data_IF_775933745662
#
_entry.id   IF_775933745662
#
_cell.length_a   1.000
_cell.length_b   1.000
_cell.length_c   1.000
_cell.angle_alpha   90.00
_cell.angle_beta   90.00
_cell.angle_gamma   90.00
#
_symmetry.space_group_name_H-M   'P 1'
#
loop_
_entity.id
_entity.type
_entity.pdbx_description
1 polymer ?
#
# COMPACT_ATOMS: atom_id res chain seq x y z
N UNK A 1 31.65 33.83 27.42
CA UNK A 1 31.25 35.58 26.71
C UNK A 1 31.30 36.53 27.87
N UNK A 2 31.83 37.78 27.60
CA UNK A 2 32.08 38.53 28.70
C UNK A 2 30.96 39.31 27.74
N UNK A 3 29.18 39.55 28.99
CA UNK A 3 28.11 40.43 28.14
C UNK A 3 28.39 41.80 29.62
N UNK A 4 29.29 42.12 29.98
CA UNK A 4 29.25 42.79 31.09
C UNK A 4 29.42 44.37 30.50
N UNK A 5 29.89 44.56 29.23
CA UNK A 5 30.35 45.53 28.64
C UNK A 5 28.99 46.20 27.38
N UNK A 6 28.13 45.44 27.41
CA UNK A 6 26.99 45.35 26.58
C UNK A 6 26.25 46.53 27.00
N UNK A 7 25.65 47.17 25.95
CA UNK A 7 24.95 48.35 26.22
C UNK A 7 23.76 47.94 25.55
N UNK A 8 22.39 48.28 26.71
CA UNK A 8 21.06 47.69 26.01
C UNK A 8 20.19 49.10 25.56
N UNK A 9 20.07 48.74 24.10
CA UNK A 9 18.93 49.96 24.00
C UNK A 9 17.45 49.57 24.63
N UNK A 10 16.55 50.14 25.22
CA UNK A 10 15.48 49.86 25.68
C UNK A 10 14.63 49.91 24.35
N UNK A 11 14.78 50.92 23.34
CA UNK A 11 13.58 50.41 22.53
C UNK A 11 14.20 49.30 21.43
N UNK A 12 15.18 49.54 20.97
CA UNK A 12 15.20 47.40 20.45
C UNK A 12 15.06 46.23 21.06
N UNK A 13 15.24 46.77 22.79
CA UNK A 13 14.35 45.59 23.21
C UNK A 13 13.36 45.03 23.45
N UNK A 14 12.44 45.91 23.56
CA UNK A 14 10.94 46.05 23.78
C UNK A 14 10.66 45.80 22.23
N UNK A 15 10.82 46.14 21.01
CA UNK A 15 10.96 45.51 19.41
C UNK A 15 11.13 44.31 19.39
N UNK A 16 12.30 43.76 20.12
CA UNK A 16 12.67 42.40 19.86
C UNK A 16 11.67 41.24 20.57
N UNK A 17 11.45 41.85 21.99
CA UNK A 17 10.29 41.01 22.30
C UNK A 17 9.17 40.49 22.03
N UNK A 18 9.06 41.89 21.69
CA UNK A 18 7.29 41.64 21.24
C UNK A 18 7.12 40.89 20.03
N UNK A 19 8.35 40.90 19.03
CA UNK A 19 8.42 40.00 17.94
C UNK A 19 8.52 38.56 18.37
N UNK A 20 9.46 38.63 19.78
CA UNK A 20 9.84 36.89 19.93
C UNK A 20 7.85 36.46 20.82
N UNK A 21 7.38 37.38 21.23
CA UNK A 21 5.96 37.04 21.90
C UNK A 21 5.08 36.86 20.81
N UNK A 22 5.53 36.94 19.87
CA UNK A 22 4.27 36.79 18.64
C UNK A 22 4.77 35.63 18.06
N UNK A 23 5.86 34.63 18.48
CA UNK A 23 6.34 33.35 18.23
C UNK A 23 6.03 32.48 19.37
N UNK A 24 6.51 32.47 20.27
CA UNK A 24 6.59 31.66 21.33
C UNK A 24 5.75 32.79 22.81
N UNK A 25 4.46 31.51 23.58
CA UNK A 25 4.26 31.47 24.67
C UNK A 25 4.87 32.83 25.14
N UNK A 26 4.24 33.71 25.97
CA UNK A 26 4.45 34.96 27.29
C UNK A 26 5.29 34.28 28.04
N UNK A 27 4.90 33.09 28.85
CA UNK A 27 5.77 32.82 30.11
C UNK A 27 7.09 31.61 29.38
N UNK A 28 7.45 31.51 28.32
CA UNK A 28 8.33 30.75 27.44
C UNK A 28 9.33 31.79 27.75
N UNK A 29 9.18 32.50 26.84
CA UNK A 29 9.76 33.75 26.81
C UNK A 29 10.48 34.80 28.38
N UNK A 30 9.56 35.05 28.80
CA UNK A 30 9.69 35.03 30.75
C UNK A 30 10.76 34.37 31.11
N UNK A 31 10.89 33.12 30.76
CA UNK A 31 11.17 32.18 31.69
C UNK A 31 12.86 32.08 30.90
N UNK A 32 12.68 32.32 29.79
CA UNK A 32 14.14 32.29 28.73
C UNK A 32 14.91 33.48 29.44
N UNK A 33 14.49 34.88 29.39
CA UNK A 33 14.76 35.94 29.80
C UNK A 33 15.72 35.98 31.16
N UNK A 34 14.74 35.33 32.22
CA UNK A 34 14.43 34.99 33.39
C UNK A 34 15.92 34.15 34.22
N UNK A 35 16.20 33.17 32.76
CA UNK A 35 17.55 31.81 33.20
C UNK A 35 18.79 32.84 32.63
N UNK A 36 18.47 33.42 31.22
CA UNK A 36 19.51 34.29 30.58
C UNK A 36 20.07 35.11 31.35
N UNK A 37 19.35 36.00 32.41
CA UNK A 37 19.74 37.17 33.44
C UNK A 37 20.47 36.34 34.99
N UNK A 38 20.17 35.35 34.56
CA UNK A 38 20.95 34.52 36.25
C UNK A 38 21.79 34.46 35.72
N UNK A 39 22.24 33.38 34.61
CA UNK A 39 23.38 33.00 34.00
C UNK A 39 24.28 34.46 33.82
N UNK A 40 24.08 35.62 33.83
CA UNK A 40 24.58 36.74 33.55
C UNK A 40 25.37 37.18 35.37
N UNK A 41 24.73 36.46 36.10
CA UNK A 41 25.09 36.84 37.67
C UNK A 41 24.03 37.99 38.48
N UNK A 42 22.78 38.45 37.28
CA UNK A 42 21.85 39.05 37.91
C UNK A 42 21.66 38.86 39.36
N UNK A 43 20.90 39.53 40.36
CA UNK A 43 20.30 39.23 41.46
C UNK A 43 18.74 39.12 41.39
N UNK A 44 18.46 37.75 42.18
CA UNK A 44 17.30 36.98 41.34
C UNK A 44 15.75 38.04 42.13
N UNK A 45 15.78 38.78 43.14
CA UNK A 45 14.71 39.76 43.08
C UNK A 45 14.73 40.70 42.26
N UNK A 46 16.15 41.36 41.64
CA UNK A 46 15.83 42.16 40.18
C UNK A 46 15.21 41.67 38.77
N UNK A 47 15.39 40.14 38.64
CA UNK A 47 14.92 39.40 37.92
C UNK A 47 13.46 39.38 38.06
N UNK A 48 12.96 39.04 38.83
CA UNK A 48 11.69 38.91 39.29
C UNK A 48 10.93 40.08 39.37
N UNK A 49 11.42 40.93 39.60
CA UNK A 49 10.45 42.45 39.39
C UNK A 49 10.71 42.85 37.87
N UNK A 50 11.94 42.61 37.35
CA UNK A 50 11.91 42.99 35.65
C UNK A 50 11.09 42.08 34.47
N UNK A 51 11.13 41.05 35.11
CA UNK A 51 10.55 40.04 33.95
C UNK A 51 8.81 39.47 34.56
N UNK A 52 8.20 40.28 35.61
CA UNK A 52 7.00 40.24 36.02
C UNK A 52 6.98 38.97 36.49
N UNK A 53 7.92 38.27 36.95
CA UNK A 53 8.07 36.81 38.11
C UNK A 53 7.77 36.58 39.34
N UNK A 54 7.06 36.05 39.89
CA UNK A 54 7.35 35.72 41.45
C UNK A 54 8.86 34.90 41.64
N UNK A 55 9.64 35.34 42.74
CA UNK A 55 11.19 34.54 43.36
C UNK A 55 10.84 33.03 43.03
N UNK A 56 9.98 32.54 43.73
CA UNK A 56 9.67 30.99 43.82
C UNK A 56 9.40 30.59 42.73
N UNK A 57 8.71 30.97 41.26
CA UNK A 57 8.63 30.60 40.14
C UNK A 57 9.88 30.72 39.45
N UNK A 58 10.48 31.45 39.92
CA UNK A 58 11.59 31.49 38.99
C UNK A 58 13.06 30.81 39.58
N UNK A 59 13.27 30.52 41.09
CA UNK A 59 13.41 29.29 41.32
C UNK A 59 13.10 27.77 40.13
N UNK A 60 12.40 27.66 40.64
CA UNK A 60 11.17 26.74 40.17
C UNK A 60 12.11 26.46 38.90
N UNK A 61 11.90 27.67 37.70
CA UNK A 61 12.34 27.55 36.30
C UNK A 61 13.87 27.12 36.39
N UNK A 62 14.75 28.00 37.30
CA UNK A 62 16.08 27.80 36.93
C UNK A 62 16.44 25.94 37.06
N UNK A 63 15.74 25.33 38.74
CA UNK A 63 16.21 24.04 38.95
C UNK A 63 15.61 23.22 38.01
N UNK A 64 14.60 23.38 37.54
CA UNK A 64 14.10 22.77 36.23
C UNK A 64 14.54 22.87 35.04
N UNK A 65 15.00 23.78 34.58
CA UNK A 65 15.81 24.11 33.24
C UNK A 65 17.66 23.88 33.59
N UNK A 66 17.99 23.62 34.72
CA UNK A 66 19.23 22.68 35.05
C UNK A 66 19.25 21.71 35.44
N UNK A 67 17.82 20.86 35.56
CA UNK A 67 17.92 19.18 35.48
C UNK A 67 17.57 18.84 34.44
N UNK A 68 16.42 19.31 33.57
CA UNK A 68 15.87 18.48 32.92
C UNK A 68 15.98 19.49 31.13
N UNK A 69 17.00 20.24 30.98
CA UNK A 69 16.92 21.47 29.73
C UNK A 69 16.39 22.23 29.45
N UNK A 70 16.45 22.14 28.00
CA UNK A 70 15.18 23.06 27.06
C UNK A 70 14.01 22.74 27.34
N UNK A 71 13.77 21.38 27.45
CA UNK A 71 12.55 20.75 27.53
C UNK A 71 11.39 21.56 29.07
N UNK A 72 12.15 22.02 30.32
CA UNK A 72 11.03 22.61 30.92
C UNK A 72 11.39 24.08 30.92
N UNK A 73 11.35 24.66 29.99
CA UNK A 73 10.77 25.76 29.49
C UNK A 73 9.65 25.70 28.77
N UNK A 74 8.88 24.71 28.43
CA UNK A 74 7.73 24.30 27.77
C UNK A 74 6.44 24.19 28.74
N UNK A 75 5.29 24.10 28.84
CA UNK A 75 4.31 24.15 29.33
C UNK A 75 3.85 22.73 29.48
N UNK A 76 4.35 21.66 30.79
CA UNK A 76 3.49 20.24 30.47
C UNK A 76 2.19 19.94 30.44
N UNK A 77 1.38 21.00 30.19
CA UNK A 77 -0.07 21.02 30.85
C UNK A 77 -0.13 21.34 28.96
N UNK A 78 0.88 22.13 28.78
CA UNK A 78 0.21 22.05 26.85
C UNK A 78 0.49 20.87 26.31
N UNK A 79 -0.43 20.19 25.77
CA UNK A 79 -0.18 19.15 24.79
C UNK A 79 0.88 19.34 23.61
N UNK A 80 1.68 18.60 23.43
CA UNK A 80 2.91 18.88 22.47
C UNK A 80 2.47 19.45 21.37
N UNK A 81 1.20 19.58 20.69
CA UNK A 81 0.37 20.03 19.79
C UNK A 81 0.34 21.74 19.71
N UNK A 82 -0.07 21.71 20.76
CA UNK A 82 -0.41 23.58 20.96
C UNK A 82 0.96 24.55 21.30
N UNK A 83 2.50 23.60 21.21
CA UNK A 83 4.18 24.71 21.08
C UNK A 83 4.42 24.13 20.20
N UNK A 84 3.78 23.71 19.00
CA UNK A 84 4.88 23.36 17.67
C UNK A 84 4.45 25.58 17.36
N UNK A 85 5.73 25.83 17.53
CA UNK A 85 6.02 26.64 16.49
C UNK A 85 5.46 27.39 15.45
N UNK A 86 4.66 28.68 15.23
CA UNK A 86 4.08 29.28 13.93
C UNK A 86 5.13 29.79 13.55
N UNK A 87 6.31 29.04 13.28
CA UNK A 87 7.32 29.64 12.11
C UNK A 87 6.99 29.40 10.94
N UNK A 88 6.64 30.11 9.79
CA UNK A 88 6.37 29.81 8.42
C UNK A 88 7.68 29.38 7.74
N UNK A 89 8.15 28.18 8.54
CA UNK A 89 9.22 27.19 7.58
C UNK A 89 8.54 26.05 8.12
N UNK A 90 8.26 24.78 6.87
CA UNK A 90 8.30 23.71 6.57
C UNK A 90 8.82 22.97 7.97
N UNK A 91 8.01 22.40 8.43
CA UNK A 91 8.41 21.08 9.44
C UNK A 91 9.30 20.34 8.42
N UNK A 92 9.34 19.30 9.04
CA UNK A 92 10.49 18.23 8.70
C UNK A 92 9.07 17.06 8.90
N UNK A 93 8.21 17.73 8.31
CA UNK A 93 6.92 16.33 7.55
C UNK A 93 7.31 15.13 6.75
N UNK A 94 7.70 14.12 7.49
CA UNK A 94 7.17 13.16 6.88
C UNK A 94 7.37 13.18 5.04
N UNK A 95 8.54 13.08 4.39
CA UNK A 95 8.21 13.21 3.01
C UNK A 95 6.93 13.64 2.55
N UNK A 96 6.46 14.94 2.02
CA UNK A 96 4.82 14.70 1.86
C UNK A 96 4.87 14.15 0.48
N UNK A 97 4.60 12.74 0.04
CA UNK A 97 4.46 11.98 -1.14
C UNK A 97 2.56 11.73 -1.07
N UNK A 98 2.49 12.49 -2.47
CA UNK A 98 1.13 12.30 -2.81
C UNK A 98 0.50 12.21 -4.04
N UNK A 99 0.06 11.19 -4.02
CA UNK A 99 -0.36 10.10 -4.87
C UNK A 99 -1.57 10.35 -5.64
N UNK A 100 -1.77 10.90 -6.86
CA UNK A 100 -2.93 11.54 -7.73
C UNK A 100 -2.80 10.69 -8.98
N UNK A 101 -4.25 10.25 -9.27
CA UNK A 101 -4.70 9.34 -10.09
C UNK A 101 -5.38 10.30 -11.44
N UNK A 102 -4.70 10.36 -12.57
CA UNK A 102 -5.00 11.18 -13.83
C UNK A 102 -4.78 10.66 -15.26
N UNK A 103 -5.76 10.10 -16.03
CA UNK A 103 -6.01 9.97 -17.17
C UNK A 103 -5.31 8.44 -17.31
N UNK A 104 -5.67 7.69 -16.32
CA UNK A 104 -5.30 6.56 -16.52
C UNK A 104 -3.49 5.98 -16.16
N UNK A 105 -3.44 6.83 -15.86
CA UNK A 105 -1.36 6.75 -15.26
C UNK A 105 -1.64 7.33 -13.63
N UNK A 106 -1.21 6.70 -12.66
CA UNK A 106 -0.85 7.00 -10.90
C UNK A 106 0.82 8.30 -11.14
N UNK A 107 0.69 8.91 -10.63
CA UNK A 107 1.17 10.19 -10.41
C UNK A 107 1.60 9.99 -9.27
N UNK A 108 2.80 10.02 -8.62
CA UNK A 108 3.85 10.14 -7.39
C UNK A 108 4.32 11.47 -7.26
N UNK A 109 4.25 12.10 -6.25
CA UNK A 109 5.08 13.67 -6.02
C UNK A 109 5.91 13.36 -5.10
N UNK A 110 6.96 13.50 -4.62
CA UNK A 110 7.84 13.70 -3.91
C UNK A 110 8.30 15.04 -3.17
N UNK A 111 7.36 15.29 -2.00
CA UNK A 111 8.29 16.45 -1.73
C UNK A 111 9.04 17.24 -2.15
N UNK A 112 8.70 18.62 -1.91
CA UNK A 112 10.06 19.89 -2.24
C UNK A 112 10.75 19.18 -4.03
N UNK A 113 10.38 18.83 -4.82
CA UNK A 113 10.79 18.77 -5.90
C UNK A 113 9.84 18.35 -7.09
N UNK A 114 10.43 19.10 -7.96
CA UNK A 114 9.25 18.92 -9.28
C UNK A 114 9.46 17.68 -9.76
N UNK A 115 10.14 16.54 -9.50
CA UNK A 115 9.93 15.43 -10.02
C UNK A 115 8.98 14.43 -9.90
N UNK A 116 8.34 13.90 -10.82
CA UNK A 116 7.19 13.04 -10.61
C UNK A 116 7.62 11.83 -11.23
N UNK A 117 6.95 10.48 -10.74
CA UNK A 117 6.69 8.94 -10.81
C UNK A 117 5.65 9.21 -11.49
N UNK A 118 5.54 8.59 -13.18
CA UNK A 118 4.35 8.53 -13.17
C UNK A 118 4.12 7.17 -14.07
N UNK A 119 3.12 6.49 -13.57
CA UNK A 119 3.22 5.08 -13.48
C UNK A 119 1.74 4.79 -14.48
N UNK A 120 1.77 3.98 -15.42
CA UNK A 120 0.10 3.78 -16.28
C UNK A 120 -0.42 2.53 -15.02
N UNK A 121 -1.94 2.65 -15.18
CA UNK A 121 -2.37 1.61 -14.10
C UNK A 121 -2.39 0.23 -15.17
N UNK A 122 -2.46 0.45 -16.63
CA UNK A 122 -1.96 -0.66 -17.25
C UNK A 122 -1.09 -2.16 -17.00
N UNK A 123 0.42 -1.32 -15.70
CA UNK A 123 1.84 -1.89 -15.67
C UNK A 123 1.24 -2.57 -14.50
N UNK A 124 0.31 -3.12 -14.05
CA UNK A 124 -0.39 -3.96 -13.04
C UNK A 124 1.04 -4.09 -11.66
N UNK A 125 2.09 -4.87 -12.50
CA UNK A 125 3.37 -5.63 -11.66
C UNK A 125 3.36 -4.45 -11.03
N UNK A 126 4.54 -3.31 -11.93
CA UNK A 126 4.83 -1.86 -11.38
C UNK A 126 4.27 -0.91 -10.51
N UNK A 127 3.25 -0.99 -10.59
CA UNK A 127 2.15 -0.42 -10.08
C UNK A 127 2.01 -0.46 -8.51
N UNK A 128 1.53 -1.71 -8.45
CA UNK A 128 2.01 -2.81 -7.09
C UNK A 128 3.17 -2.37 -6.29
N UNK A 129 4.03 -3.09 -7.24
CA UNK A 129 5.91 -2.88 -6.72
C UNK A 129 5.72 -1.04 -5.99
N UNK A 130 5.53 -0.17 -6.63
CA UNK A 130 5.98 1.11 -6.48
C UNK A 130 4.92 1.72 -5.07
N UNK A 131 3.71 1.33 -5.17
CA UNK A 131 2.61 1.53 -4.29
C UNK A 131 2.99 0.90 -3.00
N UNK A 132 3.13 -0.62 -2.90
CA UNK A 132 3.54 -1.27 -1.86
C UNK A 132 5.02 -0.58 -1.17
N UNK A 133 6.06 -0.56 -1.85
CA UNK A 133 7.27 -0.22 -1.54
C UNK A 133 7.37 1.04 -1.43
N UNK A 134 6.40 2.51 -1.76
CA UNK A 134 6.10 3.87 -1.15
C UNK A 134 5.41 3.24 0.52
N UNK A 135 4.31 2.64 0.60
CA UNK A 135 4.09 2.32 1.99
C UNK A 135 4.67 1.41 2.98
N UNK A 136 5.35 0.45 2.76
CA UNK A 136 6.15 -0.01 3.64
C UNK A 136 7.43 1.09 3.68
N UNK A 137 7.73 1.94 3.21
CA UNK A 137 8.62 3.06 3.85
C UNK A 137 7.90 4.13 4.35
N UNK A 138 6.69 3.83 4.76
CA UNK A 138 5.92 4.87 5.43
C UNK A 138 5.75 5.99 4.70
N UNK A 139 5.87 6.09 3.58
CA UNK A 139 5.84 7.26 2.59
C UNK A 139 4.32 7.63 2.06
N UNK A 140 3.57 6.74 2.54
CA UNK A 140 1.75 6.41 2.07
C UNK A 140 1.10 5.88 2.77
N UNK A 141 -0.11 6.07 3.19
CA UNK A 141 -0.78 5.37 3.71
C UNK A 141 -1.11 4.02 3.16
N UNK A 142 -1.66 2.76 4.09
CA UNK A 142 -2.58 1.82 3.77
C UNK A 142 -4.07 2.08 3.12
N UNK A 143 -4.51 3.25 3.05
CA UNK A 143 -5.79 3.16 2.58
C UNK A 143 -5.26 4.06 1.10
N UNK A 144 -4.14 4.64 0.75
CA UNK A 144 -4.06 5.58 0.11
C UNK A 144 -3.27 4.58 -1.08
N UNK A 145 -2.76 3.30 -0.93
CA UNK A 145 -2.34 2.42 -1.44
C UNK A 145 -3.43 1.26 -1.65
N UNK A 146 -3.96 1.26 -0.96
CA UNK A 146 -5.56 0.42 -1.11
C UNK A 146 -6.38 0.54 -2.43
N UNK A 147 -6.49 2.12 -2.33
CA UNK A 147 -7.50 3.00 -3.22
C UNK A 147 -7.09 2.61 -4.24
N UNK A 148 -5.57 3.34 -4.49
CA UNK A 148 -4.81 3.47 -6.09
C UNK A 148 -4.31 2.14 -6.36
N UNK A 149 -4.60 0.98 -6.17
CA UNK A 149 -4.40 -0.58 -6.04
C UNK A 149 -5.59 -1.41 -6.65
N UNK A 150 -7.03 -0.93 -6.28
CA UNK A 150 -8.27 -1.30 -6.51
C UNK A 150 -8.43 -2.60 -5.38
N UNK A 151 -7.72 -2.58 -4.10
CA UNK A 151 -7.99 -3.54 -3.29
C UNK A 151 -7.93 -3.46 -1.66
N UNK A 152 -8.44 -4.37 -0.57
CA UNK A 152 -8.74 -4.03 0.42
C UNK A 152 -7.63 -3.51 0.91
N UNK A 153 -7.45 -3.01 2.09
CA UNK A 153 -6.74 -2.32 2.98
C UNK A 153 -5.79 -3.71 3.84
N UNK A 154 -6.57 -4.81 4.32
CA UNK A 154 -6.06 -5.96 4.43
C UNK A 154 -5.09 -6.59 3.38
N UNK A 155 -6.02 -6.71 2.15
CA UNK A 155 -4.92 -7.38 1.17
C UNK A 155 -3.59 -6.72 1.08
N UNK A 156 -3.71 -5.08 0.79
CA UNK A 156 -2.49 -4.39 0.84
C UNK A 156 -1.73 -5.18 1.82
N UNK A 157 -1.79 -4.98 2.91
CA UNK A 157 -0.88 -4.93 4.33
C UNK A 157 -0.50 -6.56 4.11
N UNK A 158 -1.03 -7.55 3.76
CA UNK A 158 -0.83 -8.63 3.40
C UNK A 158 -0.02 -9.40 2.33
N UNK A 159 0.19 -8.01 1.13
CA UNK A 159 0.72 -7.93 0.25
C UNK A 159 2.41 -7.39 0.07
N UNK A 160 2.00 -6.45 1.36
CA UNK A 160 3.10 -5.67 1.47
C UNK A 160 4.38 -6.82 2.37
N UNK A 161 3.45 -7.05 3.15
CA UNK A 161 4.39 -8.28 4.01
C UNK A 161 4.87 -9.03 3.29
N UNK A 162 4.06 -9.96 2.61
CA UNK A 162 4.55 -11.04 1.62
C UNK A 162 5.73 -10.37 0.62
N UNK A 163 5.73 -9.35 0.53
CA UNK A 163 7.04 -8.64 -0.87
C UNK A 163 8.07 -8.55 -0.32
N UNK A 164 8.15 -8.18 1.21
CA UNK A 164 9.45 -7.92 2.11
C UNK A 164 10.39 -9.34 2.48
N UNK A 165 9.43 -10.86 2.13
CA UNK A 165 9.86 -11.49 2.62
C UNK A 165 10.41 -12.31 1.01
N UNK A 166 9.51 -12.49 0.27
CA UNK A 166 9.25 -13.74 -0.73
C UNK A 166 10.04 -12.84 -2.35
N UNK A 167 9.76 -11.33 -2.18
CA UNK A 167 9.97 -10.40 -3.46
C UNK A 167 8.95 -10.35 -4.45
N UNK A 168 9.20 -9.71 -5.38
CA UNK A 168 8.03 -9.05 -6.43
C UNK A 168 7.79 -10.28 -7.52
N UNK A 169 8.80 -10.88 -7.85
CA UNK A 169 8.53 -12.28 -8.64
C UNK A 169 7.63 -13.58 -7.87
N UNK A 170 7.97 -13.44 -6.79
CA UNK A 170 7.07 -14.36 -5.77
C UNK A 170 5.90 -14.02 -5.57
N UNK A 171 5.32 -12.81 -5.64
CA UNK A 171 4.23 -12.50 -4.83
C UNK A 171 3.36 -11.48 -6.11
N UNK A 172 4.22 -10.90 -6.97
CA UNK A 172 3.00 -10.13 -7.55
C UNK A 172 2.66 -10.56 -9.37
N UNK A 173 4.15 -11.65 -9.68
CA UNK A 173 3.75 -11.89 -11.03
C UNK A 173 2.61 -13.09 -11.10
N UNK A 174 2.11 -13.33 -12.07
CA UNK A 174 1.02 -14.82 -12.46
C UNK A 174 1.90 -15.85 -12.72
N UNK A 175 2.19 -16.54 -11.78
CA UNK A 175 3.08 -18.01 -11.78
C UNK A 175 1.79 -19.22 -12.01
N UNK A 176 0.56 -18.66 -12.41
CA UNK A 176 -0.28 -20.20 -13.14
C UNK A 176 -0.03 -20.60 -14.54
N UNK A 177 1.12 -21.50 -14.00
CA UNK A 177 0.83 -22.10 -15.35
C UNK A 177 -0.86 -23.01 -15.83
N UNK A 178 -1.25 -22.45 -16.78
CA UNK A 178 -2.87 -23.28 -16.58
C UNK A 178 -3.13 -24.27 -16.54
N UNK A 179 -4.02 -24.90 -16.01
CA UNK A 179 -4.29 -26.27 -15.61
C UNK A 179 -3.64 -27.48 -17.06
N UNK A 180 -2.96 -28.06 -16.63
CA UNK A 180 -2.28 -28.72 -17.05
C UNK A 180 -2.84 -30.22 -17.52
N UNK A 181 -3.83 -30.67 -16.28
CA UNK A 181 -4.89 -32.07 -16.81
C UNK A 181 -5.95 -31.57 -16.27
N UNK A 182 -6.79 -32.24 -17.29
CA UNK A 182 -8.56 -32.24 -17.13
C UNK A 182 -9.02 -32.76 -16.11
N UNK A 183 -8.94 -32.69 -15.09
CA UNK A 183 -9.77 -32.99 -13.72
C UNK A 183 -10.70 -33.74 -14.01
N UNK A 184 -11.88 -33.13 -14.71
CA UNK A 184 -13.48 -33.66 -14.59
C UNK A 184 -13.40 -34.50 -15.63
N UNK A 185 -12.49 -34.77 -16.53
CA UNK A 185 -12.55 -35.69 -17.75
C UNK A 185 -10.79 -36.59 -17.87
N UNK A 186 -11.40 -37.74 -16.59
CA UNK A 186 -10.09 -38.69 -16.54
C UNK A 186 -9.91 -39.62 -18.03
N UNK A 187 -9.42 -39.88 -18.38
CA UNK A 187 -8.74 -41.09 -19.25
C UNK A 187 -10.25 -42.01 -19.51
N UNK A 188 -10.63 -42.47 -18.72
CA UNK A 188 -11.50 -43.05 -18.45
C UNK A 188 -12.94 -42.77 -19.35
N UNK A 189 -13.42 -41.14 -18.80
CA UNK A 189 -14.12 -40.96 -19.48
C UNK A 189 -13.79 -40.44 -20.77
N UNK A 190 -12.59 -40.32 -21.21
CA UNK A 190 -12.31 -39.71 -22.66
C UNK A 190 -12.32 -41.25 -23.58
N UNK A 191 -11.86 -42.30 -22.85
CA UNK A 191 -12.27 -43.63 -23.64
C UNK A 191 -13.92 -43.80 -23.68
N UNK A 192 -14.38 -43.73 -22.85
CA UNK A 192 -16.09 -43.95 -23.23
C UNK A 192 -16.78 -42.92 -24.00
N UNK A 193 -15.70 -41.74 -24.37
CA UNK A 193 -16.43 -40.33 -25.31
C UNK A 193 -16.23 -41.43 -26.68
N UNK A 194 -15.03 -42.11 -26.58
CA UNK A 194 -14.48 -42.58 -28.25
C UNK A 194 -15.52 -43.64 -28.21
N UNK A 195 -15.43 -44.27 -27.30
CA UNK A 195 -16.22 -45.32 -27.54
C UNK A 195 -17.73 -45.39 -28.20
N UNK A 196 -18.58 -44.57 -27.31
CA UNK A 196 -19.42 -44.47 -27.25
C UNK A 196 -20.02 -43.29 -29.27
N UNK A 197 -18.71 -42.30 -28.64
CA UNK A 197 -18.90 -42.14 -30.22
C UNK A 197 -19.08 -42.68 -31.39
N UNK A 198 -17.93 -43.57 -31.70
CA UNK A 198 -17.66 -44.72 -33.22
C UNK A 198 -18.70 -45.22 -32.80
N UNK A 199 -19.24 -46.12 -32.03
CA UNK A 199 -20.15 -47.47 -31.74
C UNK A 199 -21.50 -46.42 -32.45
N UNK A 200 -21.73 -45.40 -31.68
CA UNK A 200 -23.17 -44.87 -32.31
C UNK A 200 -23.23 -43.73 -33.80
N UNK A 201 -22.25 -43.97 -34.16
CA UNK A 201 -22.25 -43.07 -35.35
C UNK A 201 -22.11 -44.11 -36.52
N UNK A 202 -21.73 -45.46 -35.96
CA UNK A 202 -21.83 -46.88 -37.23
C UNK A 202 -22.72 -47.14 -37.04
N UNK A 203 -23.60 -46.97 -35.72
CA UNK A 203 -25.07 -47.39 -35.62
C UNK A 203 -25.74 -46.51 -36.12
N UNK A 204 -25.46 -45.42 -36.60
CA UNK A 204 -26.25 -44.33 -37.13
C UNK A 204 -27.14 -43.40 -36.07
N UNK A 205 -26.90 -43.78 -34.88
CA UNK A 205 -27.84 -42.47 -33.54
C UNK A 205 -26.92 -41.75 -33.68
N UNK A 206 -27.43 -40.89 -32.97
CA UNK A 206 -26.97 -39.64 -32.62
C UNK A 206 -25.81 -39.07 -31.47
N UNK A 207 -24.60 -38.51 -32.32
CA UNK A 207 -23.63 -38.20 -31.53
C UNK A 207 -23.30 -36.60 -31.19
N UNK A 208 -24.76 -36.25 -30.37
CA UNK A 208 -24.81 -34.80 -30.22
C UNK A 208 -24.13 -34.55 -29.36
N UNK A 209 -23.76 -33.72 -28.47
CA UNK A 209 -22.74 -33.34 -27.37
C UNK A 209 -23.83 -33.56 -25.76
N UNK A 210 -25.02 -33.49 -26.51
CA UNK A 210 -25.98 -33.97 -25.30
C UNK A 210 -26.16 -35.29 -25.08
N UNK A 211 -26.56 -36.17 -26.20
CA UNK A 211 -26.72 -37.65 -26.40
C UNK A 211 -25.64 -37.74 -25.44
N UNK A 212 -24.36 -37.94 -25.96
CA UNK A 212 -23.27 -38.10 -25.54
C UNK A 212 -23.10 -38.04 -24.14
N UNK A 213 -23.15 -36.66 -23.21
CA UNK A 213 -22.83 -36.88 -22.00
C UNK A 213 -24.10 -36.86 -20.87
N UNK A 214 -25.26 -37.32 -21.48
CA UNK A 214 -26.22 -38.67 -20.88
C UNK A 214 -25.75 -40.00 -20.65
N UNK A 215 -25.22 -40.54 -21.66
CA UNK A 215 -24.26 -41.96 -21.68
C UNK A 215 -23.28 -41.92 -20.88
N UNK A 216 -22.46 -41.13 -20.88
CA UNK A 216 -21.16 -41.06 -20.35
C UNK A 216 -21.23 -40.44 -18.62
N UNK A 217 -22.53 -39.48 -18.75
CA UNK A 217 -22.51 -39.52 -17.22
C UNK A 217 -22.78 -40.69 -16.23
N UNK A 218 -24.00 -41.26 -17.14
CA UNK A 218 -24.83 -42.28 -16.51
C UNK A 218 -24.17 -43.47 -16.45
N UNK A 219 -22.80 -43.86 -17.21
CA UNK A 219 -22.15 -45.31 -17.20
C UNK A 219 -21.05 -44.47 -16.70
N UNK A 220 -20.49 -43.58 -16.45
CA UNK A 220 -19.01 -43.61 -15.68
C UNK A 220 -19.53 -42.67 -14.49
N UNK A 221 -20.45 -42.51 -14.41
CA UNK A 221 -21.26 -42.03 -12.80
C UNK A 221 -20.45 -40.40 -12.21
N UNK A 222 -20.58 -39.81 -13.81
CA UNK A 222 -19.75 -38.27 -13.59
C UNK A 222 -20.84 -37.34 -13.90
N UNK A 223 -20.30 -35.95 -13.87
CA UNK A 223 -21.34 -34.62 -13.80
C UNK A 223 -20.53 -33.92 -14.57
N UNK A 224 -20.09 -34.33 -15.86
CA UNK A 224 -19.65 -33.85 -17.09
C UNK A 224 -21.17 -32.93 -17.68
N UNK A 225 -20.60 -31.29 -18.47
CA UNK A 225 -21.06 -30.89 -18.64
C UNK A 225 -21.59 -31.08 -20.49
N UNK A 226 -22.66 -30.80 -21.17
CA UNK A 226 -22.01 -30.97 -22.74
C UNK A 226 -21.50 -30.60 -23.20
N UNK A 227 -21.31 -29.32 -23.00
CA UNK A 227 -20.14 -27.81 -23.61
C UNK A 227 -18.34 -28.58 -23.29
N UNK A 228 -18.20 -29.49 -22.23
CA UNK A 228 -17.10 -29.73 -21.52
C UNK A 228 -16.84 -30.81 -23.20
N UNK A 229 -18.04 -31.99 -22.81
CA UNK A 229 -18.13 -32.60 -23.85
C UNK A 229 -17.57 -32.59 -25.85
N UNK A 230 -18.08 -31.78 -25.54
CA UNK A 230 -18.35 -30.81 -27.04
C UNK A 230 -16.80 -30.33 -27.21
N UNK A 231 -15.93 -30.06 -26.07
CA UNK A 231 -14.56 -29.26 -26.50
C UNK A 231 -13.89 -30.53 -26.52
N UNK A 232 -14.08 -31.55 -25.77
CA UNK A 232 -13.15 -32.97 -25.97
C UNK A 232 -13.10 -33.36 -26.93
N UNK A 233 -14.46 -33.58 -27.82
CA UNK A 233 -15.09 -34.10 -28.64
C UNK A 233 -13.96 -33.24 -30.49
N UNK A 234 -13.77 -31.97 -30.34
CA UNK A 234 -13.43 -31.19 -31.34
C UNK A 234 -11.35 -31.65 -30.94
N UNK A 235 -11.45 -31.29 -29.42
CA UNK A 235 -9.64 -31.78 -28.94
C UNK A 235 -9.28 -32.82 -29.91
N UNK A 236 -10.16 -33.98 -29.53
CA UNK A 236 -9.84 -35.17 -29.71
C UNK A 236 -10.16 -35.57 -31.47
N UNK A 237 -10.71 -34.55 -32.17
CA UNK A 237 -10.54 -34.77 -33.17
C UNK A 237 -11.60 -35.54 -34.12
N UNK A 238 -12.40 -35.58 -33.17
CA UNK A 238 -13.93 -36.78 -33.24
C UNK A 238 -14.41 -36.08 -34.64
N UNK A 239 -14.34 -35.12 -34.63
CA UNK A 239 -15.61 -34.51 -35.51
C UNK A 239 -15.26 -34.53 -36.67
N UNK A 240 -13.68 -34.66 -37.16
CA UNK A 240 -12.94 -34.62 -38.11
C UNK A 240 -13.35 -36.03 -38.77
N UNK A 241 -13.23 -37.17 -37.99
CA UNK A 241 -14.00 -38.50 -38.70
C UNK A 241 -15.21 -39.07 -38.87
N UNK A 242 -16.00 -37.85 -38.37
CA UNK A 242 -17.29 -38.60 -38.11
C UNK A 242 -18.00 -39.08 -39.84
N UNK A 243 -17.16 -38.67 -41.00
CA UNK A 243 -17.80 -39.20 -42.36
C UNK A 243 -16.85 -40.09 -43.06
N UNK A 244 -15.90 -40.34 -42.74
CA UNK A 244 -14.71 -41.05 -42.42
C UNK A 244 -14.77 -42.42 -41.80
N UNK A 245 -15.00 -42.36 -40.66
CA UNK A 245 -15.38 -43.50 -39.75
C UNK A 245 -16.31 -44.50 -40.37
N UNK A 246 -17.28 -44.67 -40.49
CA UNK A 246 -18.40 -45.46 -41.67
C UNK A 246 -17.93 -46.06 -42.65
N UNK A 247 -17.66 -45.27 -43.57
CA UNK A 247 -16.85 -45.58 -44.82
C UNK A 247 -15.88 -47.13 -44.58
N UNK A 248 -14.99 -46.35 -43.50
CA UNK A 248 -13.57 -47.18 -43.13
C UNK A 248 -14.34 -48.60 -42.62
N UNK A 249 -15.30 -48.51 -41.82
CA UNK A 249 -16.06 -49.85 -41.17
C UNK A 249 -16.40 -50.57 -42.40
N UNK A 250 -17.40 -49.90 -43.29
CA UNK A 250 -18.20 -50.84 -44.54
C UNK A 250 -17.28 -51.16 -45.14
N UNK A 251 -15.83 -50.65 -45.83
CA UNK A 251 -14.91 -51.23 -46.69
C UNK A 251 -13.79 -52.20 -45.62
N UNK A 252 -14.01 -52.55 -44.25
CA UNK A 252 -13.35 -54.06 -43.66
C UNK A 252 -14.57 -54.73 -43.58
N UNK A 253 -15.70 -54.60 -43.49
CA UNK A 253 -16.76 -55.49 -43.65
C UNK A 253 -16.63 -56.03 -45.19
N UNK A 254 -16.34 -55.96 -46.19
CA UNK A 254 -16.29 -56.11 -47.28
C UNK A 254 -15.23 -56.95 -47.69
N UNK A 255 -14.20 -56.86 -47.22
CA UNK A 255 -12.71 -57.85 -46.93
C UNK A 255 -12.62 -58.75 -45.67
N UNK A 256 -13.60 -58.75 -45.13
CA UNK A 256 -13.71 -59.80 -43.99
C UNK A 256 -14.70 -61.02 -44.34
#
# INVERSE_FOLDING_TARGET
MDCQNIVFSPKHSHKRIEKALQILPELVVKKVLFFALYLLGARMSAIASLVEMSEESGKTAINRILRDGIPALRDRRQSAKTCELQLPHSSPQAPQVSVATEGGSCIVTFADSNQQLKISQSHRVHLRSVMLSLFQAGLISAHTASTVLGITIAHCRDLSEKLRHEGVTEVLVDKRKGQKHDLRVNPQVKAELVQQFAARLIAGYSVSSQALTEIINDNQKTAVSPRTIRWHMNKLGLMDIKKTLPKLVESLKKNS
#
